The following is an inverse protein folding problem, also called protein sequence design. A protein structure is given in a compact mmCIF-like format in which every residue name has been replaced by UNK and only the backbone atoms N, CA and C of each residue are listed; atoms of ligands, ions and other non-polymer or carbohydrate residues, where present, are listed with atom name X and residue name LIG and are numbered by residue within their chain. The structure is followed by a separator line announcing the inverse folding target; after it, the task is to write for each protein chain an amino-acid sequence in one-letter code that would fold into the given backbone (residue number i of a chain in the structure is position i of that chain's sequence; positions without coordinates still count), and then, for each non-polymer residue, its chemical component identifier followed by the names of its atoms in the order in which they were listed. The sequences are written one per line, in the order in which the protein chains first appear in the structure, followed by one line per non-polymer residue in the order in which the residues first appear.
data_IF_669398428261
#
_entry.id   IF_669398428261
#
_cell.length_a   1.000
_cell.length_b   1.000
_cell.length_c   1.000
_cell.angle_alpha   90.00
_cell.angle_beta   90.00
_cell.angle_gamma   90.00
#
_symmetry.space_group_name_H-M   'P 1'
#
loop_
_entity.id
_entity.type
_entity.pdbx_description
1 polymer ?
#
# COMPACT_ATOMS: atom_id res chain seq x y z
N UNK A 1 -54.81 -23.75 -21.72
CA UNK A 1 -52.61 -24.19 -21.15
C UNK A 1 -52.19 -22.54 -21.84
N UNK A 2 -51.56 -22.30 -21.67
CA UNK A 2 -50.80 -20.91 -21.91
C UNK A 2 -49.80 -20.76 -21.05
N UNK A 3 -48.46 -21.93 -21.23
CA UNK A 3 -47.29 -21.66 -20.53
C UNK A 3 -46.78 -20.05 -20.35
N UNK A 4 -46.76 -19.57 -19.22
CA UNK A 4 -45.57 -17.91 -18.88
C UNK A 4 -44.19 -19.09 -18.15
N UNK A 5 -43.52 -18.82 -19.33
CA UNK A 5 -41.98 -18.75 -19.48
C UNK A 5 -41.10 -17.88 -18.77
N UNK A 6 -41.07 -17.39 -17.16
CA UNK A 6 -40.89 -16.30 -16.44
C UNK A 6 -38.99 -16.49 -16.51
N UNK A 7 -38.26 -15.61 -17.59
CA UNK A 7 -37.24 -15.06 -17.47
C UNK A 7 -36.71 -14.71 -16.11
N UNK A 8 -35.83 -15.45 -15.55
CA UNK A 8 -35.54 -14.99 -14.14
C UNK A 8 -33.83 -14.32 -14.87
N UNK A 9 -33.98 -13.12 -14.73
CA UNK A 9 -32.92 -12.20 -14.99
C UNK A 9 -31.82 -12.02 -13.97
N UNK A 10 -31.03 -13.16 -13.18
CA UNK A 10 -30.25 -13.13 -12.39
C UNK A 10 -29.34 -11.82 -12.99
N UNK A 11 -29.12 -10.91 -11.94
CA UNK A 11 -28.29 -9.50 -11.90
C UNK A 11 -26.91 -10.21 -11.22
N UNK A 12 -25.86 -10.29 -11.69
CA UNK A 12 -24.75 -10.76 -11.10
C UNK A 12 -24.36 -9.14 -10.66
N UNK A 13 -24.75 -9.11 -9.21
CA UNK A 13 -23.95 -7.69 -8.53
C UNK A 13 -22.35 -7.78 -8.66
N UNK A 14 -21.68 -6.84 -9.92
CA UNK A 14 -20.24 -6.75 -9.43
C UNK A 14 -20.18 -6.71 -8.12
N UNK A 15 -19.89 -7.83 -7.69
CA UNK A 15 -18.93 -7.71 -5.86
C UNK A 15 -17.71 -7.33 -5.85
N UNK A 16 -17.71 -5.62 -5.08
CA UNK A 16 -16.87 -5.18 -5.30
C UNK A 16 -15.76 -5.98 -4.43
N UNK A 17 -14.47 -6.31 -4.95
CA UNK A 17 -13.99 -7.28 -3.87
C UNK A 17 -13.46 -6.22 -2.81
N UNK A 18 -13.76 -6.32 -2.04
CA UNK A 18 -12.97 -5.83 -0.96
C UNK A 18 -12.19 -5.85 -0.99
N UNK A 19 -11.17 -4.58 -0.74
CA UNK A 19 -9.41 -4.38 -0.91
C UNK A 19 -8.98 -4.47 0.28
N UNK A 20 -10.02 -4.83 1.57
CA UNK A 20 -9.44 -4.33 2.90
C UNK A 20 -10.32 -5.27 3.67
N UNK A 21 -9.88 -6.41 4.50
CA UNK A 21 -10.20 -6.90 5.25
C UNK A 21 -9.75 -7.54 6.64
N UNK A 22 -10.06 -8.92 6.93
CA UNK A 22 -9.88 -8.88 8.49
C UNK A 22 -8.01 -9.65 8.28
N UNK A 23 -7.39 -9.26 9.07
CA UNK A 23 -6.27 -9.56 9.39
C UNK A 23 -6.33 -11.53 9.66
N UNK A 24 -5.27 -11.56 8.84
CA UNK A 24 -5.25 -13.80 9.45
C UNK A 24 -3.92 -14.04 9.90
N UNK A 25 -3.74 -15.02 10.64
CA UNK A 25 -3.01 -15.26 11.16
C UNK A 25 -1.50 -16.35 10.28
N UNK A 26 -2.03 -15.83 9.11
CA UNK A 26 -0.79 -16.53 8.02
C UNK A 26 -0.68 -15.09 7.16
N UNK A 27 -0.98 -14.00 7.82
CA UNK A 27 -0.52 -12.86 6.80
C UNK A 27 0.72 -11.78 7.76
N UNK A 28 1.41 -11.43 7.42
CA UNK A 28 2.17 -10.15 7.96
C UNK A 28 1.70 -9.20 8.50
N UNK A 29 -0.09 -8.56 8.66
CA UNK A 29 -0.61 -8.15 8.84
C UNK A 29 -1.06 -8.41 10.51
N UNK A 30 0.19 -8.76 11.88
CA UNK A 30 -0.38 -9.39 12.81
C UNK A 30 -0.86 -8.79 13.82
N UNK A 31 -0.29 -7.24 13.66
CA UNK A 31 -0.88 -6.14 15.16
C UNK A 31 -2.20 -4.96 14.25
N UNK A 32 -2.58 -5.17 13.39
CA UNK A 32 -3.66 -4.71 13.36
C UNK A 32 -5.06 -5.62 13.09
N UNK A 33 -6.50 -5.00 12.92
CA UNK A 33 -7.56 -6.07 12.80
C UNK A 33 -7.72 -6.51 11.30
N UNK A 34 -7.58 -5.09 10.38
CA UNK A 34 -7.62 -5.25 8.95
C UNK A 34 -6.25 -5.00 8.80
N UNK A 35 -5.98 -5.47 7.01
CA UNK A 35 -4.79 -5.57 6.19
C UNK A 35 -5.22 -5.15 4.99
N UNK A 36 -4.59 -4.49 3.87
CA UNK A 36 -5.09 -4.50 2.87
C UNK A 36 -4.76 -5.71 2.11
N UNK A 37 -6.09 -6.46 1.22
CA UNK A 37 -5.94 -7.88 0.76
C UNK A 37 -5.27 -7.92 -0.62
N UNK A 38 -4.73 -8.83 -1.26
CA UNK A 38 -4.44 -9.05 -2.78
C UNK A 38 -4.37 -10.20 -2.98
N UNK A 39 -4.25 -10.70 -4.42
CA UNK A 39 -4.53 -11.74 -4.76
C UNK A 39 -2.79 -12.29 -5.53
N UNK A 40 -1.94 -13.35 -5.24
CA UNK A 40 -0.98 -13.55 -5.71
C UNK A 40 -1.17 -13.71 -7.28
N UNK A 41 -0.53 -13.44 -7.86
CA UNK A 41 -0.65 -13.77 -9.50
C UNK A 41 0.61 -14.65 -9.79
N UNK A 42 1.93 -14.81 -9.27
CA UNK A 42 2.87 -15.55 -8.98
C UNK A 42 4.02 -15.22 -8.37
N UNK A 43 4.64 -15.96 -7.73
CA UNK A 43 5.91 -15.72 -7.00
C UNK A 43 7.31 -16.77 -7.23
N UNK A 44 8.68 -15.75 -6.48
CA UNK A 44 9.59 -16.89 -7.17
C UNK A 44 10.42 -16.32 -5.95
N UNK A 45 11.70 -16.54 -6.59
CA UNK A 45 12.87 -16.58 -5.85
C UNK A 45 13.16 -14.56 -5.43
N UNK A 46 12.83 -14.08 -6.41
CA UNK A 46 13.53 -12.48 -6.46
C UNK A 46 12.51 -11.33 -6.04
N UNK A 47 11.28 -11.75 -6.62
CA UNK A 47 9.95 -10.93 -6.46
C UNK A 47 8.70 -11.76 -6.43
N UNK A 48 7.73 -11.28 -6.02
CA UNK A 48 6.46 -11.68 -5.96
C UNK A 48 5.68 -10.54 -6.84
N UNK A 49 4.88 -11.15 -7.60
CA UNK A 49 3.60 -10.55 -8.13
C UNK A 49 2.59 -10.10 -7.90
N UNK A 50 1.57 -9.13 -7.48
CA UNK A 50 0.53 -8.91 -6.81
C UNK A 50 -0.83 -8.63 -7.50
N UNK A 51 -1.96 -8.82 -7.52
CA UNK A 51 -3.05 -8.03 -7.61
C UNK A 51 -3.77 -7.02 -6.32
N UNK A 52 -3.65 -6.00 -6.49
CA UNK A 52 -4.42 -5.41 -5.38
C UNK A 52 -6.21 -4.23 -6.11
N UNK A 53 -6.81 -5.10 -5.39
CA UNK A 53 -8.34 -3.86 -5.90
C UNK A 53 -8.02 -2.66 -5.48
N UNK A 54 -8.78 -1.70 -5.87
CA UNK A 54 -9.44 -0.69 -5.99
C UNK A 54 -9.41 -0.09 -4.08
N UNK A 55 -8.35 0.84 -3.16
CA UNK A 55 -8.91 1.56 -2.34
C UNK A 55 -8.72 2.42 -1.75
N UNK A 56 -9.26 3.20 -1.06
CA UNK A 56 -9.05 4.90 -0.30
C UNK A 56 -7.92 4.42 0.26
N UNK A 57 -7.54 5.76 0.57
CA UNK A 57 -6.21 6.31 1.97
C UNK A 57 -6.25 7.19 2.08
N UNK A 58 -5.86 7.47 3.66
CA UNK A 58 -5.49 8.75 3.95
C UNK A 58 -3.90 9.15 4.15
N UNK A 59 -3.46 10.43 3.41
CA UNK A 59 -2.83 11.11 2.69
C UNK A 59 -1.82 12.24 3.63
N UNK A 60 -0.66 12.01 3.97
CA UNK A 60 0.18 13.52 4.04
C UNK A 60 2.01 13.09 3.68
N UNK A 61 2.36 14.56 3.60
CA UNK A 61 3.16 14.57 2.71
C UNK A 61 4.82 15.20 4.16
N UNK A 62 5.73 14.64 3.70
CA UNK A 62 7.08 16.05 4.33
C UNK A 62 8.09 15.60 2.95
N UNK A 63 9.08 16.39 3.01
CA UNK A 63 10.09 16.53 2.47
C UNK A 63 10.84 16.31 3.64
N UNK A 64 12.03 15.57 2.67
CA UNK A 64 13.19 15.30 3.57
C UNK A 64 14.64 15.09 2.39
N UNK A 65 15.92 15.40 2.98
CA UNK A 65 17.19 14.33 2.50
C UNK A 65 16.76 12.45 2.67
N UNK A 66 16.33 12.69 3.80
CA UNK A 66 16.07 11.27 4.41
C UNK A 66 14.59 10.82 4.54
N UNK A 67 14.51 9.83 4.36
CA UNK A 67 12.80 9.20 4.74
C UNK A 67 12.67 8.64 6.67
N UNK A 68 13.74 8.68 6.94
CA UNK A 68 14.19 8.46 8.33
C UNK A 68 13.39 9.92 9.34
N UNK A 69 13.61 11.11 8.28
CA UNK A 69 13.22 12.65 9.15
C UNK A 69 11.62 12.76 8.26
N UNK A 70 11.30 12.41 7.25
CA UNK A 70 10.07 12.64 6.64
C UNK A 70 8.89 11.35 7.21
N UNK A 71 9.36 10.42 7.32
CA UNK A 71 8.39 9.45 7.97
C UNK A 71 7.63 9.74 9.08
N UNK A 72 8.39 10.45 10.23
CA UNK A 72 7.96 10.37 11.71
C UNK A 72 7.00 11.49 11.23
N UNK A 73 6.91 12.59 10.54
CA UNK A 73 6.66 13.78 10.40
C UNK A 73 5.22 13.39 10.05
N UNK A 74 5.31 12.72 8.51
CA UNK A 74 3.78 12.85 8.03
C UNK A 74 2.70 11.42 8.68
N UNK A 75 3.87 10.81 9.30
CA UNK A 75 2.94 9.78 10.40
C UNK A 75 2.30 10.48 11.33
N UNK A 76 3.10 11.21 12.21
CA UNK A 76 1.95 12.41 13.47
C UNK A 76 0.93 12.93 13.16
N UNK A 77 1.20 13.51 11.67
CA UNK A 77 -0.11 14.44 10.97
C UNK A 77 -1.32 13.48 11.12
N UNK A 78 -1.01 11.90 10.11
CA UNK A 78 -2.11 10.74 10.44
C UNK A 78 -2.61 10.41 11.27
N UNK A 79 -1.54 10.27 12.32
CA UNK A 79 -1.34 9.43 13.83
C UNK A 79 -2.77 10.43 14.42
N UNK A 80 -2.49 11.72 14.42
CA UNK A 80 -3.47 12.77 14.95
C UNK A 80 -5.03 12.71 14.61
N UNK A 81 -5.07 12.58 12.76
CA UNK A 81 -6.09 12.46 11.84
C UNK A 81 -6.84 11.15 12.99
N UNK A 82 -6.40 10.01 12.98
CA UNK A 82 -7.36 8.76 13.39
C UNK A 82 -7.20 8.85 14.32
N UNK A 83 -6.86 9.43 15.71
CA UNK A 83 -6.99 9.64 16.64
C UNK A 83 -7.77 10.66 17.21
N UNK A 84 -8.86 11.05 15.93
CA UNK A 84 -9.48 12.13 16.33
C UNK A 84 -9.95 13.52 16.03
N UNK A 85 -8.38 13.77 15.19
CA UNK A 85 -8.09 15.39 14.22
C UNK A 85 -8.60 15.31 13.21
N UNK A 86 -10.47 14.85 13.20
CA UNK A 86 -10.98 15.34 11.69
C UNK A 86 -12.43 15.49 11.88
N UNK A 87 -13.14 15.81 11.70
CA UNK A 87 -14.52 16.97 11.75
C UNK A 87 -15.10 15.34 12.14
N UNK A 88 -15.19 14.80 12.62
CA UNK A 88 -16.51 13.72 13.65
C UNK A 88 -15.81 13.71 15.15
N UNK A 89 -14.60 13.86 14.78
CA UNK A 89 -13.95 13.67 16.40
C UNK A 89 -14.03 11.93 16.33
N UNK A 90 -13.84 11.51 15.24
CA UNK A 90 -14.30 9.86 15.55
C UNK A 90 -12.59 9.02 15.73
N UNK A 91 -12.56 8.35 16.24
CA UNK A 91 -11.10 7.67 16.52
C UNK A 91 -11.17 6.16 16.04
N UNK A 92 -10.15 6.27 14.66
CA UNK A 92 -10.05 5.38 13.25
C UNK A 92 -9.34 3.93 13.48
N UNK A 93 -9.26 2.82 13.70
CA UNK A 93 -8.73 1.49 13.64
C UNK A 93 -7.46 1.80 12.73
N UNK A 94 -6.83 1.73 13.36
CA UNK A 94 -4.82 1.57 12.53
C UNK A 94 -5.15 0.31 12.00
N UNK A 95 -5.01 0.27 10.60
CA UNK A 95 -4.97 -0.96 9.13
C UNK A 95 -3.51 -1.13 9.04
N UNK A 96 -2.89 -1.99 8.47
CA UNK A 96 -1.86 -2.38 7.60
C UNK A 96 -2.20 -2.58 6.06
N UNK A 97 -0.82 -2.23 5.30
CA UNK A 97 0.21 -1.59 5.43
C UNK A 97 0.41 0.06 5.68
N UNK A 98 1.30 1.02 5.94
CA UNK A 98 1.71 2.06 5.48
C UNK A 98 2.33 2.11 4.30
N UNK A 99 1.97 2.74 3.36
CA UNK A 99 3.15 3.06 2.08
C UNK A 99 3.40 4.52 1.99
N UNK A 100 4.32 4.35 1.51
CA UNK A 100 5.29 5.48 1.31
C UNK A 100 5.63 5.75 0.05
N UNK A 101 5.22 7.04 -0.89
CA UNK A 101 5.74 6.86 -2.32
C UNK A 101 7.09 7.52 -2.08
N UNK A 102 8.42 7.22 -3.45
CA UNK A 102 9.36 7.77 -3.17
C UNK A 102 9.21 7.98 -4.74
N UNK A 103 10.03 9.39 -4.86
CA UNK A 103 10.59 9.83 -5.98
C UNK A 103 11.60 8.75 -6.64
N UNK A 104 12.00 7.84 -7.74
CA UNK A 104 13.01 7.12 -8.09
C UNK A 104 13.61 8.09 -8.56
N UNK A 105 13.68 9.33 -9.55
CA UNK A 105 14.54 10.14 -9.88
C UNK A 105 15.25 11.42 -8.93
N UNK A 106 14.88 10.92 -7.35
CA UNK A 106 15.08 11.66 -6.58
C UNK A 106 16.91 11.41 -6.33
N UNK A 107 17.83 12.80 -6.26
CA UNK A 107 19.07 12.99 -6.37
C UNK A 107 19.14 13.24 -4.56
N UNK A 108 20.03 12.38 -4.17
CA UNK A 108 20.74 12.18 -2.79
C UNK A 108 21.24 13.25 -2.31
N UNK A 109 21.60 14.49 -3.40
CA UNK A 109 22.17 15.38 -2.88
C UNK A 109 21.34 16.64 -2.84
N UNK A 110 19.63 16.25 -2.87
CA UNK A 110 18.73 17.13 -2.64
C UNK A 110 17.22 16.91 -1.80
N UNK A 111 16.51 17.48 -1.75
CA UNK A 111 15.32 17.13 -0.63
C UNK A 111 14.43 16.43 -1.77
N UNK A 112 13.65 15.31 -1.05
CA UNK A 112 12.55 14.74 -1.66
C UNK A 112 11.50 14.48 -1.22
N UNK A 113 10.44 14.71 -1.82
CA UNK A 113 8.75 15.18 -1.21
C UNK A 113 8.63 13.04 -1.27
N UNK A 114 8.01 12.69 0.41
CA UNK A 114 8.00 11.81 0.76
C UNK A 114 6.34 11.27 1.11
N UNK A 115 5.69 10.95 0.30
CA UNK A 115 4.04 11.10 0.18
C UNK A 115 3.89 9.49 1.02
N UNK A 116 3.12 9.93 2.42
CA UNK A 116 3.15 8.34 3.38
C UNK A 116 1.46 8.29 3.74
N UNK A 117 1.07 6.89 3.24
CA UNK A 117 -0.62 6.79 3.49
C UNK A 117 -0.90 6.13 4.40
N UNK A 118 -1.99 6.17 4.99
CA UNK A 118 -2.53 5.13 5.87
C UNK A 118 -3.51 4.35 5.17
N UNK A 119 -3.76 3.33 5.05
CA UNK A 119 -5.14 2.47 4.52
C UNK A 119 -6.26 2.98 5.80
N UNK A 120 -7.43 3.20 4.74
CA UNK A 120 -8.62 3.03 5.58
C UNK A 120 -9.55 2.36 5.99
N UNK A 121 -9.87 1.50 7.36
CA UNK A 121 -10.71 0.96 7.05
C UNK A 121 -11.58 0.21 6.79
N UNK A 122 -12.18 -0.88 6.48
CA UNK A 122 -13.44 -0.94 5.79
C UNK A 122 -14.87 -0.25 5.74
N UNK A 123 -14.86 0.09 7.24
CA UNK A 123 -16.07 1.50 7.45
C UNK A 123 -15.65 2.87 6.66
N UNK A 124 -14.40 3.02 6.85
CA UNK A 124 -14.24 4.33 6.04
C UNK A 124 -13.85 4.17 4.87
N UNK A 125 -13.88 3.43 3.95
CA UNK A 125 -13.79 3.20 2.87
C UNK A 125 -13.85 4.23 1.67
N UNK A 126 -15.98 3.88 2.04
CA UNK A 126 -16.63 5.14 1.14
C UNK A 126 -16.79 6.35 1.74
N UNK A 127 -16.93 6.55 3.15
CA UNK A 127 -17.34 7.89 3.31
C UNK A 127 -16.45 8.42 4.97
N UNK A 128 -14.97 8.20 4.53
CA UNK A 128 -13.76 8.88 5.63
C UNK A 128 -14.07 10.23 5.90
N UNK A 129 -13.97 10.19 7.75
CA UNK A 129 -13.98 11.83 8.23
C UNK A 129 -13.63 12.68 7.60
N UNK A 130 -13.88 13.65 7.53
CA UNK A 130 -12.60 14.78 6.47
C UNK A 130 -11.73 15.20 7.91
N UNK A 131 -10.06 15.14 7.10
CA UNK A 131 -9.17 15.73 8.17
C UNK A 131 -9.79 17.36 8.94
N UNK A 132 -9.13 17.87 10.29
CA UNK A 132 -9.02 19.00 10.21
C UNK A 132 -7.85 19.75 9.67
N UNK A 133 -7.19 19.03 9.71
CA UNK A 133 -5.35 19.71 9.01
C UNK A 133 -5.27 19.62 7.63
N UNK A 134 -5.59 20.56 7.06
CA UNK A 134 -5.56 21.29 5.97
C UNK A 134 -4.37 20.14 4.42
N UNK A 135 -3.36 19.91 5.05
CA UNK A 135 -2.19 19.58 4.62
C UNK A 135 -2.70 17.80 4.52
N UNK A 136 -3.65 16.94 5.27
CA UNK A 136 -4.12 15.79 4.96
C UNK A 136 -5.13 15.49 3.72
N UNK A 137 -5.13 14.87 3.01
CA UNK A 137 -6.10 14.71 1.85
C UNK A 137 -6.24 13.24 1.68
N UNK A 138 -7.33 12.91 0.96
CA UNK A 138 -7.56 11.52 0.24
C UNK A 138 -6.84 10.82 -0.67
N UNK A 139 -6.34 9.65 -0.62
CA UNK A 139 -6.22 9.29 -2.02
C UNK A 139 -6.38 7.86 -2.19
N UNK A 140 -6.75 7.65 -3.64
CA UNK A 140 -6.90 5.81 -4.15
C UNK A 140 -6.42 5.50 -4.63
N UNK A 141 -6.00 3.92 -4.16
CA UNK A 141 -5.00 3.29 -5.11
C UNK A 141 -6.14 2.59 -6.42
N UNK A 142 -6.16 2.77 -7.20
CA UNK A 142 -6.94 1.74 -8.44
C UNK A 142 -6.57 0.58 -8.42
N UNK A 143 -7.41 -0.64 -9.45
CA UNK A 143 -6.42 -1.87 -9.63
C UNK A 143 -5.50 -1.63 -10.24
N UNK A 144 -4.68 -2.59 -9.60
CA UNK A 144 -3.23 -3.00 -10.07
C UNK A 144 -2.34 -3.67 -9.66
N UNK A 145 -1.93 -3.85 -10.25
CA UNK A 145 -0.44 -5.28 -10.50
C UNK A 145 0.38 -4.49 -10.15
N UNK A 146 0.99 -5.35 -9.13
CA UNK A 146 2.67 -4.52 -8.19
C UNK A 146 3.60 -5.73 -8.16
N UNK A 147 4.49 -5.54 -8.36
CA UNK A 147 5.99 -6.33 -7.73
C UNK A 147 6.28 -6.17 -6.49
N UNK A 148 6.50 -7.03 -5.94
CA UNK A 148 7.02 -6.98 -4.63
C UNK A 148 8.20 -7.77 -4.05
N UNK A 149 9.09 -7.10 -3.18
CA UNK A 149 10.26 -7.50 -2.34
C UNK A 149 10.24 -7.09 -1.22
N UNK A 150 10.37 -8.59 -0.68
CA UNK A 150 10.15 -8.47 1.55
C UNK A 150 11.47 -7.89 1.37
N UNK A 151 11.52 -7.47 2.49
CA UNK A 151 12.45 -7.30 3.38
C UNK A 151 12.56 -7.40 5.17
N UNK A 152 13.01 -7.33 5.61
CA UNK A 152 13.23 -7.43 7.40
C UNK A 152 13.92 -5.98 7.42
N UNK A 153 13.81 -5.86 9.23
CA UNK A 153 14.50 -4.83 9.76
C UNK A 153 13.59 -3.29 9.67
N UNK A 154 14.34 -2.36 9.74
CA UNK A 154 13.67 -0.82 9.45
C UNK A 154 13.80 -0.07 8.78
N UNK A 155 12.75 0.01 8.02
CA UNK A 155 12.42 1.25 6.72
C UNK A 155 13.53 1.98 7.33
N UNK A 156 14.76 2.11 6.64
CA UNK A 156 15.97 3.19 7.02
C UNK A 156 16.24 3.36 5.64
N UNK A 157 16.64 4.71 5.26
CA UNK A 157 17.17 5.65 4.12
C UNK A 157 17.83 4.42 2.66
N UNK A 158 18.91 4.08 3.60
CA UNK A 158 19.91 3.55 3.39
C UNK A 158 19.54 2.14 2.43
N UNK A 159 18.78 1.17 3.73
CA UNK A 159 18.62 -0.21 3.21
C UNK A 159 17.85 -0.63 2.58
N UNK A 160 16.59 0.35 2.48
CA UNK A 160 15.18 0.39 1.98
C UNK A 160 15.75 0.72 0.36
N UNK A 161 16.02 1.82 -0.06
CA UNK A 161 16.73 2.26 -1.25
C UNK A 161 17.56 1.21 -1.69
N UNK A 162 18.27 0.47 -1.53
CA UNK A 162 19.01 -0.62 -1.97
C UNK A 162 18.19 -1.83 -1.82
N UNK A 163 17.44 -2.08 -1.54
CA UNK A 163 15.72 -3.30 -1.55
C UNK A 163 15.41 -2.59 -3.21
N UNK A 164 14.88 -1.68 -3.01
CA UNK A 164 14.26 -0.90 -4.15
C UNK A 164 15.02 -1.02 -5.63
N UNK A 165 16.82 -0.90 -5.27
CA UNK A 165 17.27 -1.17 -6.28
C UNK A 165 17.56 -2.66 -6.84
N UNK A 166 17.24 -3.58 -5.50
CA UNK A 166 17.59 -4.63 -6.12
C UNK A 166 16.38 -5.37 -6.40
N UNK A 167 14.88 -4.72 -6.01
CA UNK A 167 13.86 -5.17 -6.96
C UNK A 167 14.05 -4.69 -8.69
N UNK A 168 14.33 -3.32 -8.39
CA UNK A 168 14.23 -3.00 -10.07
C UNK A 168 15.26 -3.40 -11.02
N UNK A 169 16.66 -3.89 -10.41
CA UNK A 169 17.45 -4.76 -11.51
C UNK A 169 16.64 -6.20 -11.29
N UNK A 170 16.27 -6.80 -10.81
CA UNK A 170 15.67 -7.93 -11.25
C UNK A 170 14.11 -7.64 -11.97
N UNK A 171 13.52 -6.64 -12.38
CA UNK A 171 12.50 -6.62 -13.31
C UNK A 171 13.30 -5.78 -14.86
N UNK A 172 14.30 -5.19 -14.49
CA UNK A 172 15.07 -4.67 -15.94
C UNK A 172 15.94 -6.02 -16.46
N UNK A 173 16.26 -6.80 -15.84
CA UNK A 173 17.04 -7.85 -16.75
C UNK A 173 15.73 -9.18 -17.13
N UNK A 174 14.32 -9.05 -16.44
CA UNK A 174 13.52 -9.88 -17.42
C UNK A 174 12.56 -8.82 -18.62
N UNK A 175 13.03 -7.62 -18.70
CA UNK A 175 12.78 -6.64 -19.37
C UNK A 175 11.09 -6.20 -18.92
N UNK A 176 10.63 -6.59 -17.57
CA UNK A 176 9.31 -5.82 -17.07
C UNK A 176 9.57 -4.55 -17.30
N UNK A 177 8.01 -4.14 -17.78
CA UNK A 177 7.16 -2.87 -17.46
C UNK A 177 6.59 -1.97 -16.49
N UNK A 178 6.96 -1.82 -15.96
CA UNK A 178 6.74 -1.09 -14.21
C UNK A 178 6.86 0.82 -14.38
N UNK A 179 6.18 1.55 -13.74
CA UNK A 179 6.41 2.48 -13.01
C UNK A 179 7.74 2.97 -12.45
N UNK A 180 8.06 4.04 -13.29
CA UNK A 180 9.63 4.36 -13.54
C UNK A 180 9.50 5.76 -12.57
N UNK A 181 8.62 6.27 -12.51
CA UNK A 181 8.66 7.93 -11.96
C UNK A 181 9.01 7.73 -10.09
N UNK A 182 8.16 6.71 -9.68
CA UNK A 182 8.09 6.59 -8.19
C UNK A 182 7.61 5.04 -8.00
N UNK A 183 8.00 4.51 -6.97
CA UNK A 183 7.70 3.29 -6.14
C UNK A 183 7.28 3.79 -4.20
N UNK A 184 6.84 2.72 -3.98
CA UNK A 184 6.83 2.20 -2.40
C UNK A 184 7.43 1.41 -1.45
N UNK A 185 7.70 1.96 -0.65
CA UNK A 185 8.17 1.64 0.60
C UNK A 185 6.86 1.25 1.61
N UNK A 186 7.05 -0.16 2.16
CA UNK A 186 5.59 -0.51 2.93
C UNK A 186 5.88 -1.14 4.02
N UNK A 187 5.21 -0.81 4.80
CA UNK A 187 5.36 -0.85 6.63
C UNK A 187 4.17 -1.74 7.24
N UNK A 188 4.76 -2.64 7.74
CA UNK A 188 3.72 -3.84 8.24
C UNK A 188 3.18 -3.39 10.19
N UNK A 189 4.33 -2.72 10.08
CA UNK A 189 4.37 -3.33 11.96
C UNK A 189 4.42 -2.16 12.47
N UNK A 190 3.59 -1.63 13.74
CA UNK A 190 4.04 -0.42 14.59
C UNK A 190 5.47 -0.39 15.17
N UNK A 191 5.57 0.96 15.12
CA UNK A 191 6.79 1.79 15.64
C UNK A 191 7.41 0.97 16.22
N UNK A 192 6.79 0.43 17.22
CA UNK A 192 7.38 -0.22 19.01
C UNK A 192 7.95 -1.37 18.38
N UNK A 193 7.13 -1.99 17.15
CA UNK A 193 8.06 -4.03 16.97
C UNK A 193 9.30 -3.92 17.01
N UNK A 194 10.17 -3.91 17.80
CA UNK A 194 11.42 -4.02 17.58
C UNK A 194 12.50 -5.36 16.86
N UNK A 195 11.70 -6.33 16.80
CA UNK A 195 12.24 -7.60 16.28
C UNK A 195 11.21 -8.39 15.14
N UNK A 196 11.63 -8.87 14.25
CA UNK A 196 10.92 -9.60 13.03
C UNK A 196 9.72 -8.63 12.55
N UNK A 197 10.63 -7.53 11.64
CA UNK A 197 9.77 -7.20 11.34
C UNK A 197 9.49 -6.81 9.50
N UNK A 198 8.37 -7.11 9.46
CA UNK A 198 8.26 -7.11 7.66
C UNK A 198 7.84 -5.72 6.77
N UNK A 199 8.73 -5.66 6.20
CA UNK A 199 8.22 -4.55 5.06
C UNK A 199 9.01 -5.24 3.22
N UNK A 200 7.87 -4.10 2.80
CA UNK A 200 8.22 -4.65 1.00
C UNK A 200 8.94 -3.14 0.73
N UNK A 201 8.89 -3.49 -0.78
CA UNK A 201 9.27 -2.19 -1.79
C UNK A 201 8.35 -2.73 -3.04
N UNK A 202 7.59 -2.08 -3.38
CA UNK A 202 6.48 -2.18 -4.90
C UNK A 202 7.56 -1.02 -6.08
N UNK A 203 6.72 -1.77 -7.13
CA UNK A 203 6.67 -1.17 -7.81
C UNK A 203 5.41 -1.37 -8.82
N UNK A 204 4.82 -0.64 -9.54
CA UNK A 204 3.52 -0.82 -10.35
C UNK A 204 3.81 -1.38 -11.33
N UNK A 205 3.14 -2.39 -11.97
CA UNK A 205 3.75 -3.18 -13.53
C UNK A 205 2.61 -2.29 -14.16
N UNK A 206 3.22 -1.48 -15.11
CA UNK A 206 2.52 -1.14 -16.59
C UNK A 206 2.11 -2.61 -17.81
N UNK A 207 1.11 -2.60 -18.14
CA UNK A 207 0.55 -3.86 -18.58
C UNK A 207 0.94 -5.43 -18.22
N UNK A 208 0.84 -6.38 -19.07
CA UNK A 208 0.73 -7.53 -18.31
C UNK A 208 2.17 -7.73 -17.63
N UNK A 209 2.30 -8.21 -16.05
CA UNK A 209 3.56 -8.57 -15.25
C UNK A 209 4.68 -9.84 -16.08
N UNK A 210 5.84 -9.28 -15.78
CA UNK A 210 6.70 -10.74 -15.88
C UNK A 210 7.04 -11.32 -15.18
N UNK A 211 6.21 -12.71 -14.80
CA UNK A 211 6.69 -13.48 -13.57
C UNK A 211 7.73 -14.03 -13.36
N UNK A 212 8.68 -13.91 -12.09
CA UNK A 212 9.52 -14.44 -11.84
C UNK A 212 9.87 -15.74 -11.96
N UNK A 213 11.25 -16.28 -12.05
CA UNK A 213 11.37 -18.04 -12.51
C UNK A 213 11.16 -18.77 -11.16
N UNK A 214 9.86 -19.59 -11.23
CA UNK A 214 10.22 -20.56 -10.17
C UNK A 214 11.24 -21.12 -8.83
N UNK A 215 11.17 -21.04 -7.62
CA UNK A 215 12.06 -21.78 -6.99
C UNK A 215 12.48 -22.86 -7.33
#
# INVERSE_FOLDING_TARGET
MIFLTGVTVLLFALTVEAGVGESTSDSFCTETKECLLYDVVCAGKDYEVRHYGAVKWVTAEADSYFMDIAIPRAFRKLFKYITGENEAGAKIDMTAPVIIKANANASMWQSSVYVLSFLLPSDYQANPPKPTDPSIYFTDTTDMKVYVRSYGGWIMSVVSNSQAQSLKTSLDNVKATYEKEYYYHVGFNSPMKLVNRHNEVWYIAKGEPVCPKSK
#
